data_IF_865985178950
#
_entry.id   IF_865985178950
#
_cell.length_a   1.000
_cell.length_b   1.000
_cell.length_c   1.000
_cell.angle_alpha   90.00
_cell.angle_beta   90.00
_cell.angle_gamma   90.00
#
_symmetry.space_group_name_H-M   'P 1'
#
loop_
_entity.id
_entity.type
_entity.pdbx_description
1 polymer ?
#
# COMPACT_ATOMS: atom_id res chain seq x y z
N UNK A 1 -20.00 -14.15 24.07
CA UNK A 1 -20.78 -15.20 24.46
C UNK A 1 -21.69 -15.76 23.24
N UNK A 2 -22.23 -14.65 21.99
CA UNK A 2 -23.35 -14.55 20.96
C UNK A 2 -22.26 -15.72 19.88
N UNK A 3 -21.30 -15.31 20.04
CA UNK A 3 -20.43 -15.94 18.76
C UNK A 3 -19.61 -17.21 18.74
N UNK A 4 -19.90 -17.53 19.67
CA UNK A 4 -18.99 -19.53 19.75
C UNK A 4 -20.16 -20.20 19.65
N UNK A 5 -21.88 -20.33 19.61
CA UNK A 5 -22.82 -21.16 19.30
C UNK A 5 -23.06 -21.28 17.53
N UNK A 6 -22.85 -19.99 17.08
CA UNK A 6 -23.19 -20.33 15.86
C UNK A 6 -22.16 -21.67 14.56
N UNK A 7 -20.56 -21.60 15.42
CA UNK A 7 -19.88 -22.49 14.79
C UNK A 7 -19.93 -23.89 14.71
N UNK A 8 -21.17 -24.27 16.42
CA UNK A 8 -21.29 -25.95 16.43
C UNK A 8 -22.28 -26.22 15.71
N UNK A 9 -22.79 -25.45 15.33
CA UNK A 9 -24.42 -25.45 14.54
C UNK A 9 -23.49 -25.93 13.01
N UNK A 10 -23.15 -25.60 12.34
CA UNK A 10 -22.20 -25.33 11.20
C UNK A 10 -21.63 -27.21 10.90
N UNK A 11 -20.65 -27.57 12.21
CA UNK A 11 -20.40 -28.71 11.92
C UNK A 11 -21.09 -30.16 12.27
N UNK A 12 -22.46 -29.66 12.39
CA UNK A 12 -23.62 -30.79 12.31
C UNK A 12 -24.28 -30.98 11.08
N UNK A 13 -24.45 -30.26 10.08
CA UNK A 13 -25.18 -30.36 9.09
C UNK A 13 -24.53 -30.88 7.76
N UNK A 14 -23.14 -31.28 7.61
CA UNK A 14 -22.50 -31.82 7.19
C UNK A 14 -21.72 -33.23 7.31
N UNK A 15 -22.43 -33.85 8.44
CA UNK A 15 -22.27 -35.54 8.36
C UNK A 15 -23.64 -36.10 7.80
N UNK A 16 -24.77 -36.23 7.66
CA UNK A 16 -25.85 -36.66 7.16
C UNK A 16 -26.17 -36.47 6.20
N UNK A 17 -25.19 -36.46 4.90
CA UNK A 17 -25.74 -36.37 3.35
C UNK A 17 -24.79 -37.40 2.38
N UNK A 18 -24.35 -38.80 2.94
CA UNK A 18 -24.11 -39.62 2.26
C UNK A 18 -24.40 -40.99 2.92
N UNK A 19 -25.44 -41.69 2.31
CA UNK A 19 -26.17 -43.41 1.81
C UNK A 19 -27.33 -43.22 1.34
N UNK A 20 -27.00 -43.29 -0.20
CA UNK A 20 -28.00 -44.25 -0.61
C UNK A 20 -27.99 -44.38 -2.39
N UNK A 21 -26.89 -45.25 -2.47
CA UNK A 21 -27.21 -46.16 -4.17
C UNK A 21 -26.78 -47.23 -4.34
N UNK A 22 -27.32 -48.24 -4.28
CA UNK A 22 -27.19 -49.87 -4.19
C UNK A 22 -26.06 -50.58 -5.18
N UNK A 23 -25.45 -51.27 -5.10
CA UNK A 23 -25.60 -52.77 -4.86
C UNK A 23 -25.26 -52.91 -6.83
N UNK A 24 -24.03 -53.86 -7.42
CA UNK A 24 -23.81 -55.22 -7.45
C UNK A 24 -22.54 -55.42 -7.97
N UNK A 25 -22.46 -57.13 -7.41
CA UNK A 25 -21.78 -58.20 -7.63
C UNK A 25 -20.51 -58.26 -8.68
N UNK A 26 -19.62 -59.23 -8.04
CA UNK A 26 -19.24 -60.21 -8.26
C UNK A 26 -18.04 -60.87 -7.60
N UNK A 27 -17.43 -61.60 -7.20
CA UNK A 27 -16.79 -62.78 -7.09
C UNK A 27 -14.77 -62.63 -6.76
N UNK A 28 -14.92 -63.19 -5.59
CA UNK A 28 -13.40 -63.90 -5.48
C UNK A 28 -12.89 -63.38 -4.58
N UNK A 29 -12.52 -64.72 -2.66
CA UNK A 29 -11.96 -64.54 -2.45
C UNK A 29 -10.89 -65.31 -2.26
N UNK A 30 -9.59 -65.63 -1.66
CA UNK A 30 -9.47 -65.65 -0.24
C UNK A 30 -7.97 -65.23 -0.27
N UNK A 31 -7.47 -64.66 1.13
CA UNK A 31 -6.19 -65.25 1.79
C UNK A 31 -5.75 -64.35 2.93
N UNK A 32 -5.52 -64.86 4.26
CA UNK A 32 -4.58 -64.08 4.70
C UNK A 32 -4.37 -63.17 6.06
N UNK A 33 -4.80 -63.26 7.38
CA UNK A 33 -4.56 -62.20 8.29
C UNK A 33 -3.79 -61.84 8.52
N UNK A 34 -3.72 -60.77 9.19
CA UNK A 34 -2.64 -60.02 10.86
C UNK A 34 -3.55 -59.01 11.43
N UNK A 35 -3.69 -59.51 13.02
CA UNK A 35 -3.99 -58.91 13.98
C UNK A 35 -3.67 -57.43 14.01
N UNK A 36 -4.67 -56.60 14.43
CA UNK A 36 -5.54 -55.90 15.14
C UNK A 36 -5.30 -55.71 16.67
N UNK A 37 -3.90 -54.84 17.25
CA UNK A 37 -3.96 -54.38 18.55
C UNK A 37 -4.64 -53.34 18.87
N UNK A 38 -5.65 -53.73 19.68
CA UNK A 38 -6.31 -52.45 19.98
C UNK A 38 -5.85 -51.35 21.36
N UNK A 39 -6.09 -50.13 20.64
CA UNK A 39 -5.91 -48.86 21.66
C UNK A 39 -6.66 -48.34 22.58
N UNK A 40 -6.43 -48.14 23.69
CA UNK A 40 -7.61 -47.85 24.85
C UNK A 40 -8.28 -46.79 24.63
N UNK A 41 -9.80 -46.53 24.98
CA UNK A 41 -10.67 -46.05 25.61
C UNK A 41 -10.23 -44.53 26.65
N UNK A 42 -10.16 -43.52 26.29
CA UNK A 42 -10.31 -41.84 26.70
C UNK A 42 -11.52 -42.14 28.08
N UNK A 43 -11.32 -42.19 28.83
CA UNK A 43 -12.16 -41.98 30.14
C UNK A 43 -12.47 -40.10 30.26
N UNK A 44 -13.80 -39.52 30.25
CA UNK A 44 -14.65 -38.96 30.79
C UNK A 44 -14.45 -38.13 32.24
N UNK A 45 -14.03 -37.29 32.50
CA UNK A 45 -14.47 -36.65 33.46
C UNK A 45 -14.12 -35.10 33.49
N UNK A 46 -15.46 -34.47 33.62
CA UNK A 46 -15.36 -33.21 33.70
C UNK A 46 -15.91 -33.04 34.85
N UNK A 47 -15.39 -32.52 35.61
CA UNK A 47 -15.41 -31.34 36.99
C UNK A 47 -16.04 -30.51 36.93
N UNK A 48 -17.13 -30.25 37.35
CA UNK A 48 -17.76 -28.91 37.70
C UNK A 48 -16.57 -28.66 38.97
N UNK A 49 -16.26 -27.12 38.68
CA UNK A 49 -16.14 -25.74 39.71
C UNK A 49 -17.20 -25.84 39.97
N UNK A 50 -18.01 -25.32 41.05
CA UNK A 50 -18.67 -24.77 41.48
C UNK A 50 -18.04 -23.13 41.94
N UNK A 51 -18.78 -21.96 41.60
CA UNK A 51 -18.17 -20.50 41.62
C UNK A 51 -18.77 -20.38 43.69
N UNK A 52 -18.09 -19.72 44.15
CA UNK A 52 -18.79 -19.07 45.49
C UNK A 52 -19.50 -17.97 45.13
N UNK A 53 -20.53 -18.19 46.00
CA UNK A 53 -21.65 -16.73 45.99
C UNK A 53 -20.67 -15.89 46.94
N UNK A 54 -20.87 -14.49 47.48
CA UNK A 54 -20.68 -13.65 47.78
C UNK A 54 -19.52 -12.62 47.78
N UNK A 55 -19.40 -11.29 46.49
CA UNK A 55 -18.92 -10.68 46.98
C UNK A 55 -19.65 -9.57 46.58
N UNK A 56 -19.79 -8.26 47.14
CA UNK A 56 -20.20 -7.00 46.94
C UNK A 56 -19.32 -6.37 46.07
N UNK A 57 -19.50 -5.39 45.18
CA UNK A 57 -19.25 -4.32 44.17
C UNK A 57 -18.91 -3.05 45.31
N UNK A 58 -17.46 -2.63 45.18
CA UNK A 58 -17.06 -1.39 46.32
C UNK A 58 -17.82 -0.41 45.00
N UNK A 59 -19.22 0.57 46.15
CA UNK A 59 -19.16 2.23 46.20
C UNK A 59 -18.60 2.99 45.92
N UNK A 60 -18.39 3.30 44.93
CA UNK A 60 -17.82 4.39 44.50
C UNK A 60 -18.33 5.99 45.23
N UNK A 61 -17.90 6.28 46.22
CA UNK A 61 -18.15 7.47 47.06
C UNK A 61 -18.00 8.96 46.12
N UNK A 62 -19.19 9.51 46.03
CA UNK A 62 -18.71 11.00 45.47
C UNK A 62 -18.06 11.94 46.54
N UNK A 63 -16.71 12.53 46.03
CA UNK A 63 -15.96 13.02 46.39
C UNK A 63 -16.63 14.87 46.18
N UNK A 64 -16.69 15.25 47.19
CA UNK A 64 -17.03 16.92 46.93
C UNK A 64 -15.66 17.56 46.80
N UNK A 65 -15.77 18.46 45.53
CA UNK A 65 -14.75 19.19 45.66
C UNK A 65 -14.82 20.71 46.09
N UNK A 66 -14.90 20.92 47.59
CA UNK A 66 -15.19 22.31 48.18
C UNK A 66 -13.77 22.22 48.92
N UNK A 67 -12.72 21.84 48.86
CA UNK A 67 -11.16 22.30 49.43
C UNK A 67 -10.37 22.88 48.61
N UNK A 68 -9.79 23.75 47.82
CA UNK A 68 -8.71 23.68 47.15
C UNK A 68 -8.72 25.35 46.57
N UNK A 69 -7.73 25.87 48.17
CA UNK A 69 -7.54 27.46 47.21
C UNK A 69 -6.44 27.49 46.44
N UNK A 70 -6.73 28.25 45.98
CA UNK A 70 -5.65 28.61 44.31
C UNK A 70 -5.36 30.43 45.25
N UNK A 71 -4.00 30.69 45.18
CA UNK A 71 -3.67 32.15 45.17
C UNK A 71 -4.02 32.79 43.97
N UNK A 72 -4.25 34.15 44.45
CA UNK A 72 -5.35 35.17 43.13
C UNK A 72 -3.64 35.50 42.27
N UNK A 73 -4.25 36.07 41.02
CA UNK A 73 -3.34 36.89 39.68
C UNK A 73 -3.21 35.97 38.92
N UNK A 74 -4.19 35.89 38.02
CA UNK A 74 -4.04 36.52 36.54
C UNK A 74 -5.21 35.93 36.22
N UNK A 75 -5.97 37.18 35.58
CA UNK A 75 -7.35 36.86 34.88
C UNK A 75 -7.69 37.03 33.76
N UNK A 76 -8.15 35.65 33.30
CA UNK A 76 -8.66 35.08 32.12
C UNK A 76 -10.19 36.01 31.66
N UNK A 77 -10.76 36.61 30.84
CA UNK A 77 -11.98 36.86 30.88
C UNK A 77 -12.50 35.69 29.47
N UNK A 78 -13.36 34.60 30.03
CA UNK A 78 -13.85 33.98 30.02
C UNK A 78 -15.30 34.84 29.51
N UNK A 79 -15.49 35.37 27.88
CA UNK A 79 -16.79 35.93 27.82
C UNK A 79 -17.81 34.27 26.85
N UNK A 80 -18.41 33.81 27.88
CA UNK A 80 -19.86 33.64 27.34
C UNK A 80 -20.48 33.83 26.50
N UNK A 81 -20.79 33.62 25.23
CA UNK A 81 -21.81 33.96 24.29
C UNK A 81 -22.87 33.00 24.17
N UNK A 82 -24.20 32.77 25.20
CA UNK A 82 -25.53 31.81 24.79
C UNK A 82 -25.82 32.85 23.90
N UNK A 83 -25.83 32.25 22.36
CA UNK A 83 -27.00 32.60 21.90
C UNK A 83 -27.91 31.83 21.63
N UNK A 84 -29.59 31.86 22.14
CA UNK A 84 -30.47 31.11 21.99
C UNK A 84 -31.24 32.02 20.57
N UNK A 85 -31.08 31.17 19.99
CA UNK A 85 -32.21 31.65 18.42
C UNK A 85 -33.58 30.59 18.50
N UNK A 86 -34.36 31.29 18.86
CA UNK A 86 -35.57 30.75 18.22
C UNK A 86 -36.18 31.10 16.95
N UNK A 87 -36.46 30.50 15.77
CA UNK A 87 -36.73 31.27 14.40
C UNK A 87 -36.32 30.58 13.52
N UNK A 88 -37.26 29.84 12.76
CA UNK A 88 -37.75 29.15 11.09
C UNK A 88 -37.10 30.14 10.25
N UNK A 89 -36.19 29.75 9.23
CA UNK A 89 -36.13 29.83 8.04
C UNK A 89 -35.15 29.25 7.30
N UNK A 90 -35.21 28.26 6.41
CA UNK A 90 -34.64 28.16 5.07
C UNK A 90 -33.00 27.88 5.35
N UNK A 91 -33.40 26.46 4.86
CA UNK A 91 -32.06 26.02 4.36
C UNK A 91 -31.60 26.57 3.59
N UNK A 92 -30.62 27.36 3.19
CA UNK A 92 -30.32 27.61 1.96
C UNK A 92 -28.94 27.02 1.70
N UNK A 93 -28.38 26.68 0.77
CA UNK A 93 -27.44 25.70 0.28
C UNK A 93 -26.00 26.47 0.43
N UNK A 94 -25.61 25.78 1.65
CA UNK A 94 -24.17 25.81 2.30
C UNK A 94 -22.70 25.93 1.10
N UNK A 95 -22.57 26.48 0.32
CA UNK A 95 -21.65 27.00 -0.66
C UNK A 95 -20.20 26.09 0.03
N UNK A 96 -19.18 25.40 0.15
CA UNK A 96 -18.14 24.16 0.36
C UNK A 96 -17.12 25.78 0.60
N UNK A 97 -16.89 26.69 -0.39
CA UNK A 97 -16.02 27.64 -0.74
C UNK A 97 -15.91 29.14 0.24
N UNK A 98 -16.37 28.95 1.45
CA UNK A 98 -16.52 30.35 2.42
C UNK A 98 -15.83 29.66 3.49
N UNK A 99 -15.07 28.30 3.33
CA UNK A 99 -14.45 27.72 5.22
C UNK A 99 -12.94 27.84 4.94
N UNK A 100 -12.54 28.01 4.08
CA UNK A 100 -10.89 28.36 3.63
C UNK A 100 -10.46 29.68 3.52
N UNK A 101 -9.66 30.42 4.40
CA UNK A 101 -9.50 31.71 4.41
C UNK A 101 -8.00 31.60 3.13
N UNK A 102 -8.27 32.73 2.44
CA UNK A 102 -7.22 32.50 1.00
C UNK A 102 -5.57 32.95 1.17
N UNK A 103 -5.11 32.46 2.52
CA UNK A 103 -4.09 31.95 2.60
C UNK A 103 -3.80 30.18 2.62
N UNK A 104 -4.16 29.53 1.93
CA UNK A 104 -3.98 27.99 2.17
C UNK A 104 -2.69 27.85 0.81
N UNK A 105 -2.79 28.81 -0.20
CA UNK A 105 -2.07 28.98 -1.26
C UNK A 105 -0.38 30.08 -0.98
N UNK A 106 -0.55 30.13 0.24
CA UNK A 106 0.85 31.17 0.26
C UNK A 106 1.70 30.38 -0.10
N UNK A 107 2.25 29.52 -0.65
CA UNK A 107 3.68 28.89 -1.02
C UNK A 107 3.75 29.21 -2.89
N UNK A 108 4.57 30.04 -3.42
CA UNK A 108 4.91 30.43 -4.64
C UNK A 108 4.45 29.31 -5.90
N UNK A 109 3.90 28.13 -5.56
CA UNK A 109 3.16 26.87 -5.80
C UNK A 109 4.53 26.42 -6.72
N UNK A 110 5.79 26.66 -6.84
CA UNK A 110 6.97 26.42 -7.87
C UNK A 110 8.04 25.44 -6.73
N UNK A 111 8.66 24.66 -7.05
CA UNK A 111 9.67 23.73 -6.58
C UNK A 111 10.40 24.81 -6.25
N UNK A 112 10.63 24.84 -4.50
CA UNK A 112 11.51 26.09 -4.30
C UNK A 112 13.37 25.92 -4.63
N UNK A 113 13.28 24.67 -5.42
CA UNK A 113 15.22 24.01 -5.65
C UNK A 113 14.77 23.50 -7.25
N UNK A 114 14.08 24.04 -7.79
CA UNK A 114 14.11 24.20 -9.38
C UNK A 114 15.36 24.37 -10.26
N UNK A 115 15.82 24.86 -9.42
CA UNK A 115 17.02 25.94 -10.23
C UNK A 115 18.33 25.55 -9.29
N UNK A 116 18.41 24.47 -8.51
CA UNK A 116 19.66 23.97 -7.71
C UNK A 116 20.40 23.08 -8.64
N UNK A 117 21.19 23.18 -9.12
CA UNK A 117 22.27 22.24 -9.96
C UNK A 117 22.41 20.94 -9.38
N UNK A 118 22.77 20.00 -9.67
CA UNK A 118 23.18 18.99 -9.40
C UNK A 118 23.63 17.96 -9.99
N UNK A 119 25.23 17.30 -9.48
CA UNK A 119 25.78 16.74 -10.21
C UNK A 119 24.99 15.29 -10.80
N UNK A 120 24.73 15.42 -12.02
CA UNK A 120 23.71 14.49 -12.87
C UNK A 120 24.57 12.65 -12.99
N UNK A 121 26.06 12.92 -12.95
CA UNK A 121 26.64 11.75 -12.73
C UNK A 121 26.37 10.73 -11.68
N UNK A 122 26.09 12.04 -10.43
CA UNK A 122 25.65 11.31 -9.24
C UNK A 122 24.65 10.99 -9.11
N UNK A 123 23.39 11.54 -9.62
CA UNK A 123 21.71 10.72 -10.21
C UNK A 123 21.85 9.26 -10.97
N UNK A 124 23.20 9.04 -11.43
CA UNK A 124 22.80 8.01 -11.90
C UNK A 124 23.60 6.35 -10.81
N UNK A 125 22.66 5.45 -10.70
CA UNK A 125 22.53 4.02 -9.93
C UNK A 125 24.06 3.34 -10.29
N UNK A 126 24.74 3.05 -9.54
CA UNK A 126 25.91 2.20 -9.74
C UNK A 126 25.64 0.93 -9.85
N UNK A 127 26.48 -0.16 -10.11
CA UNK A 127 26.12 -1.08 -10.62
C UNK A 127 26.66 -1.69 -8.88
N UNK A 128 25.91 -2.75 -8.77
CA UNK A 128 25.77 -3.60 -7.65
C UNK A 128 25.68 -5.62 -7.61
N UNK A 129 26.05 -6.03 -6.63
CA UNK A 129 26.19 -7.78 -6.76
C UNK A 129 25.48 -8.52 -5.73
N UNK A 130 24.92 -7.10 -4.88
CA UNK A 130 24.16 -7.70 -3.34
C UNK A 130 23.06 -8.75 -3.80
N UNK A 131 22.44 -9.43 -3.12
CA UNK A 131 21.07 -9.91 -2.99
C UNK A 131 20.34 -9.37 -2.16
N UNK A 132 19.47 -8.77 -2.81
CA UNK A 132 18.52 -7.94 -2.70
C UNK A 132 16.99 -8.09 -2.21
N UNK A 133 16.13 -8.01 -1.29
CA UNK A 133 14.66 -8.70 -1.24
C UNK A 133 13.65 -7.39 -1.58
N UNK A 134 12.88 -7.46 -2.63
CA UNK A 134 11.42 -6.76 -3.17
C UNK A 134 10.52 -6.95 -3.07
N UNK A 135 9.94 -6.75 -2.07
CA UNK A 135 8.33 -7.18 -1.23
C UNK A 135 7.40 -6.47 -2.34
N UNK A 136 6.73 -7.16 -2.75
CA UNK A 136 5.64 -6.08 -3.61
C UNK A 136 6.61 -6.40 -5.54
N UNK A 137 7.24 -7.22 -5.46
CA UNK A 137 8.14 -7.34 -6.49
C UNK A 137 7.50 -7.47 -8.00
N UNK A 138 6.03 -7.78 -8.03
CA UNK A 138 5.31 -8.29 -9.19
C UNK A 138 4.48 -6.89 -9.60
N UNK A 139 4.31 -6.40 -8.59
CA UNK A 139 3.36 -4.64 -8.62
C UNK A 139 3.73 -4.13 -9.96
N UNK A 140 3.08 -2.87 -9.99
CA UNK A 140 3.22 -2.14 -10.75
C UNK A 140 4.91 -1.38 -10.53
N UNK A 141 5.40 -0.57 -9.41
CA UNK A 141 5.87 0.00 -9.28
C UNK A 141 7.81 -1.06 -8.73
N UNK A 142 7.23 -2.33 -8.11
CA UNK A 142 7.79 -3.41 -7.87
C UNK A 142 8.82 -4.05 -9.34
N UNK A 143 7.90 -4.29 -9.96
CA UNK A 143 8.18 -4.50 -11.40
C UNK A 143 9.67 -3.94 -12.26
N UNK A 144 9.16 -2.59 -11.98
CA UNK A 144 10.19 -1.69 -12.66
C UNK A 144 11.71 -1.23 -11.86
N UNK A 145 11.47 -1.72 -10.86
CA UNK A 145 12.73 -1.84 -9.55
C UNK A 145 13.33 -2.82 -9.57
N UNK A 146 12.83 -3.94 -10.12
CA UNK A 146 13.23 -5.08 -10.52
C UNK A 146 13.96 -5.67 -11.66
N UNK A 147 13.69 -4.94 -12.85
CA UNK A 147 13.88 -4.97 -13.89
C UNK A 147 15.60 -4.03 -14.18
N UNK A 148 15.56 -2.65 -13.41
CA UNK A 148 16.52 -1.59 -12.91
C UNK A 148 17.47 -2.57 -12.56
N UNK A 149 16.99 -2.95 -11.14
CA UNK A 149 18.37 -3.84 -10.60
C UNK A 149 18.89 -5.16 -11.40
N UNK A 150 18.40 -5.90 -12.01
CA UNK A 150 18.90 -6.86 -12.59
C UNK A 150 19.84 -6.34 -13.57
N UNK A 151 19.17 -5.39 -14.01
CA UNK A 151 20.10 -4.67 -15.39
C UNK A 151 21.14 -4.02 -14.91
N UNK A 152 21.49 -3.27 -13.41
CA UNK A 152 22.36 -3.53 -12.71
C UNK A 152 23.56 -3.72 -11.80
N UNK A 153 23.13 -5.29 -12.13
CA UNK A 153 24.15 -6.80 -11.75
C UNK A 153 23.90 -7.06 -10.71
N UNK A 154 22.23 -6.67 -10.09
CA UNK A 154 21.55 -7.44 -8.50
C UNK A 154 21.38 -8.55 -8.47
N UNK A 155 21.06 -9.59 -7.71
CA UNK A 155 20.87 -10.61 -7.62
C UNK A 155 19.25 -10.07 -6.88
N UNK A 156 18.03 -10.87 -7.44
CA UNK A 156 16.85 -9.73 -6.62
C UNK A 156 16.04 -11.35 -6.33
N UNK A 157 15.63 -11.29 -5.48
CA UNK A 157 14.68 -11.48 -4.71
C UNK A 157 13.14 -11.49 -4.64
N UNK A 158 12.39 -11.67 -5.10
CA UNK A 158 10.73 -10.98 -5.59
C UNK A 158 10.20 -11.42 -4.23
N UNK A 159 9.09 -11.14 -3.49
CA UNK A 159 8.82 -11.34 -2.53
C UNK A 159 7.03 -11.17 -2.84
N UNK A 160 6.27 -11.81 -2.87
CA UNK A 160 4.83 -11.42 -3.33
C UNK A 160 3.96 -12.65 -3.37
N UNK A 161 2.77 -11.73 -2.75
CA UNK A 161 1.54 -12.92 -2.84
C UNK A 161 0.32 -12.60 -4.06
N UNK A 162 0.80 -12.16 -4.62
CA UNK A 162 0.60 -11.82 -6.14
C UNK A 162 -1.33 -11.23 -5.85
N UNK A 163 -1.61 -10.68 -4.81
CA UNK A 163 -3.17 -10.07 -4.56
C UNK A 163 -3.45 -9.23 -5.43
N UNK A 164 -2.07 -8.38 -6.00
CA UNK A 164 -2.03 -7.07 -7.42
C UNK A 164 -0.89 -7.69 -8.65
N UNK A 165 0.07 -7.92 -7.67
CA UNK A 165 1.15 -8.58 -8.54
C UNK A 165 0.79 -9.40 -10.17
N UNK A 166 1.60 -9.12 -10.69
CA UNK A 166 1.52 -9.71 -12.51
C UNK A 166 2.98 -10.59 -12.64
N UNK A 167 2.86 -11.53 -12.98
CA UNK A 167 4.27 -12.38 -12.47
C UNK A 167 4.84 -12.10 -14.26
N UNK A 168 3.86 -11.93 -14.93
CA UNK A 168 4.24 -11.32 -16.67
C UNK A 168 5.06 -10.03 -16.52
N UNK A 169 5.18 -9.46 -16.07
CA UNK A 169 5.80 -8.18 -15.53
C UNK A 169 7.37 -8.44 -15.07
N UNK A 170 7.47 -9.58 -14.64
CA UNK A 170 8.56 -10.31 -14.38
C UNK A 170 9.50 -11.30 -15.65
N UNK A 171 10.71 -10.99 -15.85
CA UNK A 171 11.38 -11.46 -16.61
C UNK A 171 12.06 -13.19 -16.05
N UNK A 172 11.18 -14.03 -15.11
CA UNK A 172 11.27 -15.16 -14.77
C UNK A 172 12.57 -16.23 -14.98
N UNK A 173 13.30 -16.04 -16.32
CA UNK A 173 14.22 -16.54 -17.04
C UNK A 173 15.45 -15.94 -16.46
N UNK A 174 15.24 -14.77 -16.09
CA UNK A 174 16.43 -13.93 -15.72
C UNK A 174 17.32 -14.96 -14.66
N UNK A 175 18.43 -15.26 -14.94
CA UNK A 175 19.18 -16.16 -14.10
C UNK A 175 19.75 -15.29 -12.55
N UNK A 176 19.26 -14.17 -12.17
CA UNK A 176 20.14 -13.43 -11.03
C UNK A 176 18.33 -13.06 -10.25
N UNK A 177 16.88 -13.78 -11.18
CA UNK A 177 15.76 -13.28 -9.88
C UNK A 177 15.37 -14.76 -9.69
N UNK A 178 15.29 -14.67 -8.38
CA UNK A 178 14.22 -15.35 -7.39
C UNK A 178 13.19 -15.08 -7.27
N UNK A 179 12.15 -15.44 -7.68
CA UNK A 179 10.85 -15.19 -7.06
C UNK A 179 10.40 -16.53 -6.11
N UNK A 180 9.94 -15.68 -4.83
CA UNK A 180 9.32 -16.51 -3.65
C UNK A 180 8.08 -15.85 -3.35
N UNK A 181 7.02 -17.03 -3.53
CA UNK A 181 5.44 -16.33 -2.87
C UNK A 181 5.20 -16.21 -1.82
N UNK A 182 4.62 -15.72 -1.24
CA UNK A 182 4.67 -15.33 0.07
C UNK A 182 3.97 -14.07 0.58
N UNK A 183 3.04 -13.83 1.61
CA UNK A 183 2.42 -12.73 2.23
C UNK A 183 3.86 -12.14 3.52
N UNK A 184 3.86 -11.17 3.56
CA UNK A 184 4.29 -10.25 4.12
C UNK A 184 3.62 -9.94 5.76
N UNK A 185 2.47 -10.74 6.13
CA UNK A 185 1.89 -11.34 6.65
C UNK A 185 2.25 -12.44 7.63
N UNK A 186 2.87 -13.29 7.02
CA UNK A 186 3.20 -14.57 7.20
C UNK A 186 5.22 -14.35 7.56
N UNK A 187 5.55 -14.47 8.80
CA UNK A 187 6.64 -14.47 9.28
C UNK A 187 7.67 -15.71 9.12
N UNK A 188 7.13 -17.09 8.70
CA UNK A 188 7.95 -18.11 8.37
C UNK A 188 8.38 -17.91 7.05
N UNK A 189 7.27 -17.19 6.25
CA UNK A 189 7.73 -17.10 4.68
C UNK A 189 8.72 -15.81 4.86
N UNK A 190 8.53 -14.86 5.09
CA UNK A 190 9.62 -13.68 5.38
C UNK A 190 10.66 -14.39 5.71
N UNK A 191 11.11 -14.77 7.28
CA UNK A 191 12.24 -15.16 7.50
C UNK A 191 13.01 -16.31 6.32
N UNK A 192 12.43 -17.28 5.63
CA UNK A 192 12.99 -17.99 4.42
C UNK A 192 13.42 -17.22 3.09
N UNK A 193 12.43 -16.24 3.06
CA UNK A 193 12.86 -14.92 2.11
C UNK A 193 13.98 -13.95 2.41
N UNK A 194 14.31 -13.87 3.93
CA UNK A 194 15.27 -12.72 4.02
C UNK A 194 16.72 -13.43 4.34
N UNK A 195 17.12 -15.00 3.99
CA UNK A 195 18.04 -15.56 3.87
C UNK A 195 19.43 -15.55 3.07
N UNK A 196 20.25 -14.83 3.62
CA UNK A 196 21.34 -14.27 2.59
C UNK A 196 21.07 -13.08 2.07
N UNK A 197 20.03 -12.24 2.33
CA UNK A 197 20.21 -10.58 1.76
C UNK A 197 20.08 -9.74 2.75
N UNK A 198 20.84 -8.95 1.81
CA UNK A 198 22.25 -7.38 2.00
C UNK A 198 21.13 -6.29 2.01
N UNK A 199 20.25 -6.63 1.61
CA UNK A 199 19.10 -5.07 0.68
C UNK A 199 17.59 -5.45 0.99
N UNK A 200 16.55 -4.35 1.44
CA UNK A 200 15.25 -4.53 1.41
C UNK A 200 15.12 -3.61 0.95
N UNK A 201 13.98 -3.69 -0.24
CA UNK A 201 12.93 -2.72 -0.82
C UNK A 201 11.66 -3.13 -0.53
N UNK A 202 11.08 -2.22 0.48
CA UNK A 202 9.71 -2.92 1.14
C UNK A 202 9.03 -2.02 -0.07
N UNK A 203 8.06 -2.68 -1.02
CA UNK A 203 6.64 -1.74 -1.56
C UNK A 203 6.09 -2.80 -1.23
N UNK A 204 5.71 -3.87 -0.44
CA UNK A 204 4.11 -4.84 -0.22
C UNK A 204 3.51 -3.78 0.46
N UNK A 205 2.35 -3.88 -0.12
CA UNK A 205 1.56 -2.47 0.51
C UNK A 205 0.42 -2.65 0.09
N UNK A 206 -1.12 -2.66 1.20
CA UNK A 206 -2.61 -2.30 0.26
C UNK A 206 -2.85 -1.30 0.42
N UNK A 207 -2.79 -0.19 -1.04
CA UNK A 207 -3.05 1.10 -1.84
C UNK A 207 -4.74 1.01 -2.03
N UNK A 208 -5.31 0.13 -1.58
CA UNK A 208 -6.84 0.71 -0.99
C UNK A 208 -7.11 2.06 -0.97
N UNK A 209 -7.24 2.81 -1.34
CA UNK A 209 -7.10 4.29 -0.79
C UNK A 209 -8.71 4.54 -0.64
N UNK A 210 -9.75 4.64 -2.48
CA UNK A 210 -11.28 4.53 -2.60
C UNK A 210 -12.11 3.74 -1.53
N UNK A 211 -11.63 2.40 -1.37
CA UNK A 211 -12.34 1.56 -0.54
C UNK A 211 -12.46 1.43 0.90
N UNK A 212 -11.25 2.09 1.51
CA UNK A 212 -11.11 2.75 3.11
C UNK A 212 -11.87 4.02 3.40
N UNK A 213 -11.80 4.65 2.34
CA UNK A 213 -12.86 6.18 2.70
C UNK A 213 -15.04 5.48 2.47
N UNK A 214 -15.12 4.32 2.10
CA UNK A 214 -16.43 3.74 1.56
C UNK A 214 -16.81 2.34 3.10
N UNK A 215 -15.51 2.16 2.94
CA UNK A 215 -15.45 0.99 4.20
C UNK A 215 -14.47 0.72 5.34
N UNK A 216 -15.31 1.14 6.61
CA UNK A 216 -14.42 0.58 7.38
C UNK A 216 -13.14 -0.49 8.24
N UNK A 217 -13.94 -1.46 7.16
CA UNK A 217 -13.02 -2.68 7.28
C UNK A 217 -11.55 -2.62 6.34
N UNK A 218 -11.99 -1.94 5.51
CA UNK A 218 -10.68 -1.90 4.43
C UNK A 218 -9.78 -0.95 5.34
N UNK A 219 -9.79 -0.36 6.13
CA UNK A 219 -9.04 0.73 7.42
C UNK A 219 -8.43 -0.37 7.48
N UNK A 220 -8.98 -1.31 8.45
CA UNK A 220 -8.21 -2.13 9.06
C UNK A 220 -7.70 -2.68 8.54
N UNK A 221 -7.87 -3.52 7.05
CA UNK A 221 -7.54 -4.15 6.09
C UNK A 221 -6.16 -3.23 5.93
N UNK A 222 -5.94 -1.62 5.58
CA UNK A 222 -4.69 -1.15 5.42
C UNK A 222 -3.99 -0.84 6.22
N UNK A 223 -4.17 -1.23 7.73
CA UNK A 223 -3.48 -0.93 9.06
C UNK A 223 -2.52 -2.42 8.98
N UNK A 224 -2.98 -3.35 9.12
CA UNK A 224 -2.60 -4.75 8.87
C UNK A 224 -1.51 -4.74 8.15
N UNK A 225 -1.69 -4.20 6.53
CA UNK A 225 -0.76 -4.71 5.80
C UNK A 225 0.51 -3.98 5.42
N UNK A 226 0.05 -2.27 5.85
CA UNK A 226 1.02 -0.89 5.46
C UNK A 226 1.73 -1.22 7.12
N UNK A 227 1.32 -1.14 7.82
CA UNK A 227 1.61 -0.87 9.58
C UNK A 227 2.57 -2.05 10.35
N UNK A 228 1.53 -3.36 10.44
CA UNK A 228 2.09 -4.44 10.62
C UNK A 228 2.90 -5.53 9.90
N UNK A 229 2.11 -5.16 8.29
CA UNK A 229 3.60 -6.03 7.52
C UNK A 229 4.66 -5.27 7.08
N UNK A 230 4.64 -3.84 7.22
CA UNK A 230 6.18 -3.27 7.35
C UNK A 230 6.87 -3.85 8.96
N UNK A 231 6.32 -3.89 10.15
CA UNK A 231 6.58 -4.24 11.56
C UNK A 231 7.35 -5.46 11.11
N UNK A 232 7.06 -6.36 10.23
CA UNK A 232 6.96 -8.17 10.50
C UNK A 232 8.07 -7.89 9.12
N UNK A 233 8.26 -7.04 8.41
CA UNK A 233 9.58 -7.26 7.16
C UNK A 233 10.56 -6.35 7.89
N UNK A 234 10.74 -5.57 8.94
CA UNK A 234 11.67 -5.10 9.86
C UNK A 234 12.30 -6.06 10.85
N UNK A 235 11.35 -6.93 11.03
CA UNK A 235 11.79 -8.32 12.30
C UNK A 235 12.70 -8.86 11.87
N UNK A 236 11.79 -9.61 10.64
CA UNK A 236 12.90 -10.42 9.56
C UNK A 236 13.91 -9.91 9.53
N UNK A 237 14.35 -8.48 8.82
CA UNK A 237 15.83 -8.20 8.37
C UNK A 237 16.54 -7.80 9.55
N UNK A 238 16.02 -7.86 10.67
CA UNK A 238 16.58 -7.92 12.36
C UNK A 238 17.28 -8.68 12.51
N UNK A 239 16.41 -9.54 12.71
CA UNK A 239 16.71 -11.20 12.83
C UNK A 239 18.29 -11.86 12.08
N UNK A 240 18.31 -11.54 10.67
CA UNK A 240 19.39 -12.31 9.63
C UNK A 240 20.61 -11.21 10.12
N UNK A 241 20.82 -10.20 10.58
CA UNK A 241 22.16 -9.17 11.11
C UNK A 241 22.65 -8.84 9.91
N UNK A 242 22.03 -9.06 8.28
CA UNK A 242 22.93 -9.06 7.34
C UNK A 242 22.19 -8.03 6.35
N UNK A 243 21.09 -7.62 6.87
CA UNK A 243 20.51 -6.53 5.75
C UNK A 243 21.09 -5.39 6.13
N UNK A 244 21.92 -4.51 5.77
CA UNK A 244 22.43 -3.61 5.58
C UNK A 244 21.50 -2.04 5.45
N UNK A 245 20.54 -2.17 5.14
CA UNK A 245 19.64 -0.93 4.33
C UNK A 245 17.97 -1.71 4.01
N UNK A 246 17.03 -0.75 4.53
CA UNK A 246 15.97 -0.85 4.09
C UNK A 246 14.93 0.30 3.39
N UNK A 247 14.88 -0.40 2.30
CA UNK A 247 14.24 1.27 1.89
C UNK A 247 12.74 0.91 1.75
N UNK A 248 11.75 2.18 1.79
CA UNK A 248 10.55 1.62 2.33
C UNK A 248 9.33 2.88 1.13
N UNK A 249 8.74 2.23 0.48
CA UNK A 249 8.25 2.74 -0.25
C UNK A 249 7.07 3.30 0.76
N UNK A 250 7.16 4.98 0.61
CA UNK A 250 6.25 5.79 1.70
C UNK A 250 5.36 6.66 0.63
N UNK A 251 4.48 7.60 1.11
CA UNK A 251 3.38 8.38 0.46
C UNK A 251 3.03 9.49 0.71
N UNK A 252 3.27 10.60 -0.23
CA UNK A 252 2.59 11.72 0.06
C UNK A 252 1.35 12.33 0.49
N UNK A 253 0.29 11.06 0.33
CA UNK A 253 -0.88 11.25 0.99
C UNK A 253 -1.57 11.23 1.94
N UNK A 254 -0.28 11.24 3.04
CA UNK A 254 -0.54 11.88 4.46
C UNK A 254 -0.11 12.95 4.81
N UNK A 255 0.50 13.96 3.90
CA UNK A 255 0.48 15.68 4.03
C UNK A 255 -0.98 16.25 3.97
N UNK A 256 -2.11 15.73 2.99
CA UNK A 256 -3.50 16.44 3.29
C UNK A 256 -3.09 17.39 2.40
N UNK A 257 -4.61 18.08 2.55
CA UNK A 257 -5.19 19.28 2.16
C UNK A 257 -4.50 20.26 3.17
N UNK A 258 -3.16 21.03 2.33
CA UNK A 258 -2.38 22.08 3.22
C UNK A 258 -1.48 22.70 1.87
N UNK A 259 -0.95 24.11 2.17
CA UNK A 259 -0.18 24.67 1.01
C UNK A 259 1.37 23.52 0.36
N UNK A 260 1.34 24.19 -0.82
CA UNK A 260 1.96 22.72 -1.28
C UNK A 260 2.98 24.21 -2.17
N UNK A 261 4.44 24.12 -2.24
CA UNK A 261 4.82 22.53 -2.37
C UNK A 261 5.35 22.14 -1.28
N UNK A 262 4.63 20.57 -0.91
CA UNK A 262 4.78 19.41 0.42
C UNK A 262 6.61 19.31 0.82
N UNK A 263 7.06 20.10 1.97
CA UNK A 263 8.01 19.90 2.52
C UNK A 263 8.23 19.00 3.51
N UNK A 264 9.00 17.84 3.44
CA UNK A 264 9.00 16.50 4.56
C UNK A 264 8.81 17.09 5.79
N UNK A 265 9.43 19.02 6.22
CA UNK A 265 9.33 18.99 7.47
C UNK A 265 7.59 19.78 7.83
N UNK A 266 6.44 19.44 6.83
CA UNK A 266 5.28 19.74 7.41
C UNK A 266 4.34 18.86 7.57
N UNK A 267 3.63 19.47 8.40
CA UNK A 267 2.55 18.71 9.13
C UNK A 267 1.80 17.39 8.67
N UNK A 268 1.25 16.66 9.34
CA UNK A 268 0.68 15.27 8.92
C UNK A 268 -1.10 15.74 9.08
N UNK A 269 -1.54 15.39 7.72
CA UNK A 269 -2.94 15.69 8.07
C UNK A 269 -3.74 14.60 7.04
N UNK A 270 -3.78 13.27 7.29
CA UNK A 270 -3.95 12.40 6.25
C UNK A 270 -5.65 12.33 6.52
N UNK A 271 -6.00 12.10 5.28
CA UNK A 271 -7.46 12.27 4.86
C UNK A 271 -8.33 11.17 4.96
N UNK A 272 -7.31 10.04 4.80
CA UNK A 272 -8.00 8.52 4.68
C UNK A 272 -7.06 7.66 5.45
N UNK A 273 -7.79 6.22 5.86
CA UNK A 273 -7.18 5.24 6.78
C UNK A 273 -6.11 5.16 5.59
N UNK A 274 -6.11 4.52 4.36
CA UNK A 274 -4.37 4.58 3.54
C UNK A 274 -3.44 5.56 3.97
N UNK A 275 -3.78 6.90 4.44
CA UNK A 275 -2.97 7.73 4.68
C UNK A 275 -2.03 7.06 6.07
N UNK A 276 -3.07 7.28 6.82
CA UNK A 276 -2.45 6.91 8.14
C UNK A 276 -2.03 5.83 8.01
N UNK A 277 -2.55 4.84 8.06
CA UNK A 277 -1.61 3.45 7.59
C UNK A 277 -0.22 3.45 7.10
N UNK A 278 -0.14 4.43 5.96
CA UNK A 278 1.03 4.52 5.33
C UNK A 278 2.00 5.26 6.09
N UNK A 279 1.79 6.23 6.86
CA UNK A 279 2.23 6.93 7.62
C UNK A 279 3.01 6.93 8.98
N UNK A 280 1.90 5.54 9.29
CA UNK A 280 2.41 4.22 10.48
C UNK A 280 3.12 3.50 10.02
N UNK A 281 3.49 3.37 8.86
CA UNK A 281 4.52 2.57 8.31
C UNK A 281 6.04 3.12 8.50
N UNK A 282 5.74 4.40 8.23
CA UNK A 282 6.94 5.13 8.30
C UNK A 282 7.62 5.56 9.57
N UNK A 283 6.04 5.38 10.64
CA UNK A 283 7.06 5.76 12.01
C UNK A 283 8.22 4.58 12.38
N UNK A 284 6.93 3.63 11.86
CA UNK A 284 7.41 2.38 12.66
C UNK A 284 9.03 2.14 11.94
N UNK A 285 9.62 2.55 10.29
CA UNK A 285 10.89 2.52 9.80
C UNK A 285 12.04 3.47 10.43
N UNK A 286 11.18 4.99 11.28
CA UNK A 286 12.11 6.06 11.73
C UNK A 286 12.69 5.12 13.14
N UNK A 287 11.26 4.33 14.19
CA UNK A 287 11.75 4.17 15.29
C UNK A 287 13.15 2.47 14.88
N UNK A 288 12.50 2.00 14.24
CA UNK A 288 13.95 0.74 13.78
C UNK A 288 14.89 0.93 13.43
N UNK A 289 15.08 2.33 12.40
CA UNK A 289 16.57 2.90 12.56
C UNK A 289 17.21 3.48 13.67
N UNK A 290 16.46 4.00 14.87
CA UNK A 290 16.81 4.93 16.06
C UNK A 290 16.98 3.71 16.91
N UNK A 291 16.62 2.58 17.10
CA UNK A 291 16.27 2.02 17.99
C UNK A 291 17.31 0.63 17.89
N UNK A 292 17.23 -0.10 16.95
CA UNK A 292 17.68 -1.13 16.63
C UNK A 292 19.19 -1.15 15.45
N UNK A 293 19.23 0.06 15.14
CA UNK A 293 20.83 0.62 14.06
C UNK A 293 20.76 -0.21 12.82
N UNK A 294 19.20 -0.50 12.58
CA UNK A 294 19.41 -1.07 10.85
C UNK A 294 19.04 0.05 10.30
N UNK A 295 19.81 0.64 9.47
CA UNK A 295 19.18 1.76 8.32
C UNK A 295 18.12 1.50 7.82
N UNK A 296 17.32 2.58 7.78
CA UNK A 296 15.93 2.64 7.06
C UNK A 296 16.12 3.88 6.10
N UNK A 297 15.13 3.85 4.95
CA UNK A 297 15.04 5.43 4.29
C UNK A 297 13.53 4.86 3.63
N UNK A 298 12.72 6.26 4.19
CA UNK A 298 11.70 6.17 3.43
C UNK A 298 11.53 7.03 2.07
N UNK A 299 10.95 6.78 1.12
CA UNK A 299 10.92 7.61 -0.09
C UNK A 299 9.52 8.06 -0.26
N UNK A 300 8.81 9.02 -0.04
CA UNK A 300 7.59 9.54 -0.38
C UNK A 300 7.13 9.86 -1.26
N UNK A 301 6.28 9.34 -2.28
CA UNK A 301 6.04 9.02 -3.65
C UNK A 301 4.97 9.84 -3.66
N UNK A 302 5.00 10.86 -4.96
CA UNK A 302 4.01 11.76 -5.21
C UNK A 302 3.15 10.69 -6.36
N UNK A 303 2.11 11.10 -7.41
CA UNK A 303 1.48 10.47 -7.75
C UNK A 303 2.62 9.67 -9.29
N UNK A 304 2.24 8.62 -9.02
CA UNK A 304 3.48 7.30 -9.74
C UNK A 304 2.64 7.47 -11.00
N UNK A 305 3.47 7.46 -12.15
CA UNK A 305 2.57 6.79 -13.59
C UNK A 305 3.34 6.16 -14.76
N UNK A 306 3.15 5.96 -15.46
CA UNK A 306 4.33 5.20 -16.52
C UNK A 306 3.35 3.78 -17.09
N UNK A 307 3.80 3.15 -17.49
CA UNK A 307 4.35 1.50 -17.95
C UNK A 307 3.78 0.62 -17.24
N UNK A 308 2.16 -0.45 -17.23
CA UNK A 308 2.11 -1.15 -16.08
C UNK A 308 1.03 -0.51 -15.24
N UNK A 309 0.71 0.78 -15.27
CA UNK A 309 -0.24 1.48 -14.75
C UNK A 309 -1.46 1.01 -14.28
N UNK A 310 -1.89 0.44 -13.17
CA UNK A 310 -3.06 0.14 -13.52
C UNK A 310 -4.59 0.96 -13.43
N UNK A 311 -5.16 0.56 -14.31
CA UNK A 311 -6.42 1.06 -15.25
C UNK A 311 -7.84 0.79 -14.49
N UNK A 312 -7.67 -0.69 -13.93
CA UNK A 312 -9.27 -0.93 -13.36
C UNK A 312 -9.10 -1.31 -11.79
N UNK A 313 -10.23 -1.31 -11.42
CA UNK A 313 -10.71 -1.41 -9.85
C UNK A 313 -10.01 -0.75 -8.92
N UNK A 314 -9.64 -1.09 -7.87
CA UNK A 314 -9.70 0.00 -6.06
C UNK A 314 -8.07 0.47 -6.32
N UNK A 315 -7.36 0.35 -7.02
CA UNK A 315 -5.83 0.51 -7.35
C UNK A 315 -5.43 1.88 -8.59
N UNK A 316 -6.66 1.64 -9.37
CA UNK A 316 -6.60 2.61 -10.82
C UNK A 316 -5.75 3.84 -10.20
N UNK A 317 -5.15 4.72 -11.29
CA UNK A 317 -4.82 5.86 -11.39
C UNK A 317 -4.89 6.24 -12.60
N UNK A 318 -5.52 7.35 -12.04
CA UNK A 318 -5.98 8.80 -13.13
C UNK A 318 -5.37 8.33 -14.58
N UNK A 319 -4.21 8.41 -15.03
CA UNK A 319 -3.41 8.50 -16.29
C UNK A 319 -4.09 6.97 -16.87
N UNK A 320 -4.40 5.90 -16.39
CA UNK A 320 -4.57 4.76 -16.47
C UNK A 320 -6.08 4.52 -16.94
N UNK A 321 -6.90 4.95 -15.79
CA UNK A 321 -8.41 5.22 -16.53
C UNK A 321 -9.03 5.68 -17.42
N UNK A 322 -7.97 6.80 -17.86
CA UNK A 322 -7.87 7.71 -18.93
C UNK A 322 -7.83 7.21 -20.38
N UNK A 323 -6.50 6.05 -20.52
CA UNK A 323 -6.18 5.63 -21.43
C UNK A 323 -7.00 4.35 -21.74
N UNK A 324 -7.61 3.71 -20.62
CA UNK A 324 -8.71 2.66 -20.62
C UNK A 324 -9.99 3.01 -21.31
N UNK A 325 -10.61 4.26 -20.83
CA UNK A 325 -11.70 4.68 -21.70
C UNK A 325 -11.44 5.21 -22.70
N UNK A 326 -10.24 5.71 -23.48
CA UNK A 326 -10.14 5.88 -24.30
C UNK A 326 -10.09 4.98 -25.86
N UNK A 327 -9.52 3.86 -25.33
CA UNK A 327 -8.99 2.32 -25.77
C UNK A 327 -10.82 1.58 -25.98
N UNK A 328 -11.82 2.42 -25.22
CA UNK A 328 -13.24 1.40 -24.90
C UNK A 328 -13.97 2.65 -25.86
N UNK A 329 -13.28 3.72 -26.62
CA UNK A 329 -14.00 4.90 -26.80
C UNK A 329 -15.33 5.89 -26.48
N UNK A 330 -15.10 5.65 -24.49
CA UNK A 330 -16.01 6.01 -24.02
C UNK A 330 -14.93 7.58 -23.25
N UNK A 331 -16.24 8.61 -22.65
CA UNK A 331 -15.99 10.07 -22.76
C UNK A 331 -15.00 9.23 -21.11
N UNK A 332 -14.08 10.28 -21.27
CA UNK A 332 -13.10 10.54 -20.07
C UNK A 332 -13.72 10.84 -18.82
N UNK A 333 -13.92 10.48 -17.21
CA UNK A 333 -14.84 11.20 -16.26
C UNK A 333 -14.09 12.27 -15.86
N UNK A 334 -14.41 13.70 -15.78
CA UNK A 334 -13.76 14.61 -15.05
C UNK A 334 -14.29 14.74 -13.89
N UNK A 335 -13.80 14.84 -12.26
CA UNK A 335 -14.47 14.74 -11.46
C UNK A 335 -14.58 16.81 -11.05
N UNK A 336 -15.38 16.81 -10.41
CA UNK A 336 -15.78 18.39 -10.15
C UNK A 336 -15.38 19.52 -11.22
N UNK A 337 -14.91 20.16 -11.54
CA UNK A 337 -14.46 20.96 -12.34
C UNK A 337 -12.80 21.12 -12.99
N UNK A 338 -12.33 19.68 -12.34
CA UNK A 338 -10.85 19.43 -13.24
C UNK A 338 -9.73 20.26 -12.73
N UNK A 339 -10.13 21.21 -11.72
CA UNK A 339 -8.77 22.07 -11.44
C UNK A 339 -7.85 21.66 -10.15
N UNK A 340 -8.57 19.96 -9.50
CA UNK A 340 -7.95 19.56 -8.74
C UNK A 340 -6.24 19.12 -9.67
N UNK A 341 -4.98 19.07 -8.93
CA UNK A 341 -3.57 18.85 -9.99
C UNK A 341 -3.09 17.82 -9.16
N UNK A 342 -2.05 16.95 -9.59
CA UNK A 342 -0.82 16.48 -9.17
C UNK A 342 0.35 16.63 -9.97
N UNK A 343 1.31 16.62 -8.60
CA UNK A 343 2.79 15.83 -9.04
C UNK A 343 2.81 14.62 -9.60
N UNK A 344 3.05 14.40 -10.97
CA UNK A 344 3.30 13.33 -11.66
C UNK A 344 4.87 12.88 -11.82
N UNK A 345 5.30 11.74 -11.48
CA UNK A 345 6.34 11.29 -11.19
C UNK A 345 6.62 10.29 -11.96
N UNK A 346 7.42 9.42 -13.52
CA UNK A 346 7.37 8.78 -13.93
C UNK A 346 8.00 7.11 -12.89
N UNK A 347 7.47 5.91 -13.23
CA UNK A 347 7.67 4.77 -12.66
C UNK A 347 9.10 4.50 -12.66
N UNK A 348 9.89 4.64 -13.55
CA UNK A 348 11.39 4.83 -13.85
C UNK A 348 11.60 5.48 -13.07
N UNK A 349 11.75 6.82 -12.88
CA UNK A 349 12.63 7.65 -11.83
C UNK A 349 12.18 7.46 -10.66
N UNK A 350 10.82 6.40 -10.15
CA UNK A 350 10.72 5.90 -8.95
C UNK A 350 11.58 4.90 -8.06
N UNK A 351 11.39 4.26 -9.38
CA UNK A 351 12.70 3.32 -9.04
C UNK A 351 13.67 3.32 -9.12
N UNK A 352 14.34 4.40 -10.10
CA UNK A 352 15.99 5.03 -9.54
C UNK A 352 16.07 5.84 -8.50
N UNK A 353 15.55 6.33 -8.34
CA UNK A 353 15.07 6.84 -6.92
C UNK A 353 15.18 6.23 -5.67
N UNK A 354 14.63 5.18 -5.52
CA UNK A 354 14.95 3.44 -4.56
C UNK A 354 16.16 3.17 -4.67
N UNK A 355 17.01 2.87 -5.63
CA UNK A 355 17.83 2.14 -6.10
C UNK A 355 19.02 3.31 -5.28
N UNK A 356 19.20 4.86 -5.93
CA UNK A 356 20.35 5.92 -5.26
C UNK A 356 20.16 5.70 -3.65
N UNK A 357 18.69 5.81 -3.46
CA UNK A 357 18.59 5.99 -1.41
C UNK A 357 19.34 4.31 -1.30
N UNK A 358 19.66 3.21 -1.64
CA UNK A 358 20.09 2.36 -1.02
C UNK A 358 21.55 2.31 -1.25
N UNK A 359 21.84 2.77 -2.29
CA UNK A 359 23.43 3.18 -2.58
C UNK A 359 24.02 4.36 -1.56
N UNK A 360 23.45 5.24 -1.56
CA UNK A 360 23.84 6.30 -0.67
C UNK A 360 24.14 6.03 1.10
N UNK A 361 24.72 6.77 1.82
CA UNK A 361 24.70 6.52 3.53
C UNK A 361 23.40 7.62 3.62
N UNK A 362 22.71 7.92 3.48
CA UNK A 362 21.36 8.87 3.73
C UNK A 362 20.46 7.59 4.50
N UNK A 363 20.38 7.80 6.02
CA UNK A 363 19.16 6.75 6.37
C UNK A 363 18.44 7.53 7.81
N UNK A 364 17.37 7.07 8.35
CA UNK A 364 16.90 7.71 9.45
C UNK A 364 16.34 9.15 9.12
N UNK A 365 15.70 8.84 7.55
CA UNK A 365 14.55 9.99 7.47
C UNK A 365 13.83 9.69 6.49
N UNK A 366 12.88 10.94 5.94
CA UNK A 366 11.90 10.65 4.79
C UNK A 366 12.77 11.87 3.98
N UNK A 367 12.37 11.59 2.48
CA UNK A 367 12.44 11.75 1.13
C UNK A 367 11.77 12.20 -0.11
N UNK A 368 10.49 13.41 0.10
CA UNK A 368 10.33 13.09 -1.16
C UNK A 368 10.15 13.17 -2.88
N UNK A 369 9.75 12.05 -3.17
CA UNK A 369 10.17 11.89 -4.75
C UNK A 369 8.88 12.15 -5.55
N UNK A 370 8.94 13.29 -6.18
CA UNK A 370 8.04 13.90 -6.71
C UNK A 370 8.63 14.47 -8.29
N UNK A 371 8.15 14.81 -9.44
CA UNK A 371 8.64 15.58 -10.55
C UNK A 371 9.03 17.13 -9.68
N UNK A 372 8.25 18.26 -9.06
CA UNK A 372 8.74 19.37 -8.47
C UNK A 372 7.27 20.07 -9.85
N UNK A 373 6.76 19.48 -10.49
CA UNK A 373 5.53 20.21 -12.01
C UNK A 373 4.53 19.49 -11.23
N UNK A 374 3.50 20.19 -11.67
CA UNK A 374 1.61 20.00 -11.28
C UNK A 374 0.87 19.92 -12.77
N UNK A 375 0.15 19.25 -12.86
CA UNK A 375 -0.81 18.68 -13.96
C UNK A 375 -2.28 18.74 -13.21
N UNK A 376 -2.85 19.53 -13.80
CA UNK A 376 -4.72 19.62 -13.13
C UNK A 376 -5.47 18.23 -14.37
N UNK A 377 -6.40 17.77 -13.52
CA UNK A 377 -6.68 16.61 -14.29
C UNK A 377 -7.79 16.87 -15.61
N UNK A 378 -7.96 18.14 -15.61
CA UNK A 378 -8.54 18.72 -17.12
C UNK A 378 -6.89 18.96 -17.90
N UNK A 379 -6.17 19.15 -17.69
CA UNK A 379 -4.64 18.81 -18.67
C UNK A 379 -4.42 17.81 -18.76
N UNK A 380 -5.00 16.98 -17.78
CA UNK A 380 -4.34 15.67 -18.34
C UNK A 380 -5.93 15.20 -18.78
N UNK A 381 -6.32 15.51 -19.13
CA UNK A 381 -7.90 15.27 -20.26
C UNK A 381 -7.90 15.38 -21.32
N UNK A 382 -6.85 16.43 -21.45
CA UNK A 382 -7.11 16.98 -22.65
C UNK A 382 -5.89 16.46 -23.48
N UNK A 383 -4.66 15.99 -23.04
CA UNK A 383 -3.71 15.17 -23.72
C UNK A 383 -4.52 14.28 -23.75
N UNK A 384 -4.99 13.31 -23.51
CA UNK A 384 -6.06 11.99 -23.62
C UNK A 384 -7.02 12.08 -24.79
N UNK A 385 -8.18 13.18 -24.35
CA UNK A 385 -9.15 13.31 -25.79
C UNK A 385 -10.17 14.08 -25.44
N UNK A 386 -10.65 14.83 -26.43
CA UNK A 386 -11.53 16.02 -26.12
C UNK A 386 -12.88 15.07 -25.83
N UNK A 387 -13.19 13.77 -26.06
CA UNK A 387 -14.50 12.76 -25.48
C UNK A 387 -14.27 13.12 -23.59
N UNK A 388 -14.96 14.42 -23.55
CA UNK A 388 -14.95 14.20 -21.80
C UNK A 388 -16.37 14.67 -21.29
N UNK A 389 -16.28 14.32 -19.57
CA UNK A 389 -17.79 14.18 -19.32
C UNK A 389 -17.67 14.69 -18.12
N UNK A 390 -18.00 15.82 -17.27
CA UNK A 390 -17.99 15.81 -16.23
C UNK A 390 -18.69 15.43 -15.18
N UNK A 391 -18.18 15.07 -13.89
CA UNK A 391 -19.04 14.10 -12.95
C UNK A 391 -18.94 14.51 -11.82
N UNK A 392 -19.79 14.57 -10.89
CA UNK A 392 -19.59 15.59 -9.39
C UNK A 392 -18.57 15.27 -8.61
N UNK A 393 -17.86 16.19 -7.81
CA UNK A 393 -16.41 16.00 -6.86
C UNK A 393 -16.47 15.20 -6.28
N UNK A 394 -15.85 14.15 -5.82
CA UNK A 394 -15.60 13.22 -4.55
C UNK A 394 -15.14 14.17 -3.15
N UNK A 395 -16.17 13.75 -2.31
CA UNK A 395 -15.63 14.00 -1.12
C UNK A 395 -14.18 13.78 -0.36
N UNK A 396 -13.75 14.71 0.08
CA UNK A 396 -12.43 14.74 0.39
C UNK A 396 -11.33 14.09 -0.06
N UNK A 397 -11.42 14.70 -1.50
CA UNK A 397 -10.15 14.79 -2.15
C UNK A 397 -9.22 15.54 -2.50
N UNK A 398 -8.05 15.29 -2.68
CA UNK A 398 -6.88 16.26 -2.13
C UNK A 398 -6.95 17.41 -3.35
N UNK A 399 -7.10 18.35 -3.20
CA UNK A 399 -7.08 19.82 -3.70
C UNK A 399 -5.83 20.04 -5.06
N UNK A 400 -4.50 19.34 -4.13
CA UNK A 400 -3.55 19.35 -4.84
C UNK A 400 -2.21 18.72 -4.19
N UNK A 401 -1.50 18.14 -5.07
CA UNK A 401 -0.21 17.34 -4.62
C UNK A 401 1.43 18.05 -5.08
N UNK A 402 2.08 18.93 -4.62
CA UNK A 402 3.20 19.42 -5.17
C UNK A 402 4.26 18.63 -4.70
N UNK A 403 5.57 18.58 -5.08
CA UNK A 403 6.59 18.00 -4.31
C UNK A 403 7.47 18.95 -4.07
N UNK A 404 8.33 19.31 -3.17
CA UNK A 404 9.38 20.29 -2.85
C UNK A 404 10.68 19.33 -2.46
N UNK A 405 11.29 19.35 -4.09
CA UNK A 405 12.51 18.36 -4.35
C UNK A 405 13.59 18.33 -3.61
N UNK A 406 13.79 19.78 -2.82
CA UNK A 406 15.23 20.28 -2.20
C UNK A 406 15.91 19.14 -1.55
N UNK A 407 15.54 18.20 -0.76
CA UNK A 407 15.78 17.08 -0.03
C UNK A 407 16.19 16.01 -0.98
N UNK A 408 15.66 15.51 -2.04
CA UNK A 408 16.02 14.62 -2.90
C UNK A 408 17.39 14.90 -3.73
N UNK A 409 17.21 16.71 -4.28
CA UNK A 409 18.28 16.81 -5.18
C UNK A 409 19.59 16.94 -4.05
N UNK A 410 19.54 17.17 -3.20
CA UNK A 410 20.85 17.50 -1.96
C UNK A 410 21.02 16.22 -1.37
N UNK A 411 20.32 15.41 -1.09
CA UNK A 411 20.83 14.31 -0.42
C UNK A 411 21.08 12.68 -1.57
N UNK A 412 20.24 12.89 -2.72
CA UNK A 412 20.47 11.31 -3.39
C UNK A 412 21.04 11.92 -4.96
N UNK A 413 21.26 13.38 -5.11
CA UNK A 413 21.27 14.12 -6.01
C UNK A 413 19.87 13.35 -7.77
N UNK A 414 19.05 13.35 -7.05
CA UNK A 414 18.04 12.95 -7.83
C UNK A 414 17.34 13.80 -7.95
N UNK A 415 16.31 14.06 -9.30
CA UNK A 415 15.61 14.76 -10.38
C UNK A 415 15.06 13.70 -10.98
N UNK A 416 13.65 14.32 -11.23
CA UNK A 416 12.74 13.50 -12.42
C UNK A 416 13.26 13.63 -13.63
N UNK A 417 13.87 12.50 -14.75
CA UNK A 417 14.21 12.85 -16.24
C UNK A 417 12.58 12.88 -16.84
N UNK A 418 11.84 11.72 -16.70
CA UNK A 418 10.95 12.26 -17.31
C UNK A 418 10.07 13.04 -17.64
N UNK A 419 9.97 13.37 -18.98
CA UNK A 419 8.94 14.69 -19.32
C UNK A 419 7.21 14.35 -19.20
N UNK A 420 6.77 14.61 -18.46
CA UNK A 420 5.11 14.44 -18.68
C UNK A 420 4.50 14.21 -19.92
N UNK A 421 4.43 15.18 -20.56
CA UNK A 421 3.30 15.06 -21.11
C UNK A 421 4.29 14.42 -23.08
N UNK A 422 5.28 14.09 -22.93
CA UNK A 422 6.00 13.40 -23.93
C UNK A 422 5.93 12.19 -23.25
N UNK A 423 5.55 11.89 -22.67
CA UNK A 423 5.68 10.01 -21.59
C UNK A 423 4.09 10.16 -22.14
N UNK A 424 3.29 10.77 -21.82
CA UNK A 424 1.59 10.44 -22.07
C UNK A 424 1.13 10.32 -23.51
N UNK A 425 2.24 11.20 -24.37
CA UNK A 425 1.85 10.99 -25.98
C UNK A 425 2.16 9.72 -26.19
N UNK A 426 3.64 9.23 -25.62
CA UNK A 426 3.91 7.71 -25.51
C UNK A 426 2.82 6.44 -25.73
N UNK A 427 2.59 7.05 -23.67
CA UNK A 427 1.46 5.93 -23.78
C UNK A 427 0.48 5.44 -24.22
N UNK A 428 0.02 6.75 -24.87
CA UNK A 428 -1.45 7.04 -25.47
C UNK A 428 -0.99 6.31 -27.07
N UNK A 429 -0.18 6.78 -27.97
CA UNK A 429 0.52 5.96 -29.24
C UNK A 429 0.18 4.38 -28.90
N UNK A 430 1.16 4.02 -27.70
CA UNK A 430 0.86 2.80 -27.45
C UNK A 430 -0.40 2.31 -27.60
N UNK A 431 -0.96 2.93 -26.47
CA UNK A 431 -2.21 2.07 -26.05
C UNK A 431 -3.22 2.22 -27.30
N UNK A 432 -2.80 2.82 -28.42
CA UNK A 432 -3.86 2.64 -29.73
C UNK A 432 -3.70 1.92 -30.76
N UNK A 433 -2.41 1.73 -30.67
CA UNK A 433 -1.61 0.76 -31.90
C UNK A 433 -1.64 -0.86 -30.93
N UNK A 434 -2.07 -0.63 -29.65
CA UNK A 434 -2.66 -2.23 -29.64
C UNK A 434 -1.40 -2.73 -29.08
N UNK A 435 -0.58 -2.33 -28.85
CA UNK A 435 1.06 -2.84 -28.24
C UNK A 435 0.70 -2.73 -27.09
N UNK A 436 0.97 -4.29 -26.27
CA UNK A 436 0.27 -4.22 -24.63
C UNK A 436 2.21 -3.91 -23.95
N UNK A 437 1.89 -3.52 -23.25
CA UNK A 437 3.12 -2.77 -22.46
C UNK A 437 4.03 -4.19 -21.83
N UNK A 438 3.64 -5.19 -22.14
CA UNK A 438 3.86 -6.16 -21.97
C UNK A 438 4.99 -6.84 -23.08
N UNK A 439 6.37 -7.32 -22.67
CA UNK A 439 7.24 -8.12 -23.24
C UNK A 439 6.27 -9.72 -23.70
N UNK A 440 4.59 -9.51 -23.69
CA UNK A 440 4.56 -10.84 -23.83
C UNK A 440 4.46 -11.53 -25.22
N UNK A 441 5.15 -11.28 -25.85
CA UNK A 441 5.82 -12.26 -26.58
C UNK A 441 7.10 -13.21 -26.34
N UNK A 442 7.48 -12.43 -25.30
CA UNK A 442 8.48 -13.19 -24.42
C UNK A 442 8.13 -14.59 -23.76
N UNK A 443 7.34 -14.07 -22.90
CA UNK A 443 6.57 -14.90 -21.99
C UNK A 443 5.37 -16.22 -22.58
N UNK A 444 6.05 -17.15 -22.58
CA UNK A 444 4.91 -18.43 -22.86
C UNK A 444 4.00 -18.26 -21.65
N UNK A 445 2.69 -18.58 -21.38
CA UNK A 445 1.14 -18.83 -20.22
C UNK A 445 2.15 -19.87 -19.56
N UNK A 446 2.64 -20.90 -20.48
CA UNK A 446 2.98 -21.95 -20.15
C UNK A 446 3.79 -22.04 -19.30
N UNK A 447 4.96 -21.10 -18.87
CA UNK A 447 5.82 -21.17 -18.44
C UNK A 447 6.20 -20.39 -17.02
N UNK A 448 5.02 -19.38 -16.93
CA UNK A 448 4.44 -18.37 -15.74
C UNK A 448 4.17 -19.78 -15.16
N UNK A 449 2.94 -20.37 -15.90
CA UNK A 449 2.10 -21.32 -15.38
C UNK A 449 2.90 -22.88 -14.92
N UNK A 450 4.09 -23.01 -15.62
CA UNK A 450 4.97 -24.24 -14.77
C UNK A 450 5.74 -23.38 -13.22
N UNK A 451 5.83 -22.13 -13.30
CA UNK A 451 6.85 -21.35 -12.19
C UNK A 451 5.76 -21.22 -11.27
N UNK A 452 4.43 -20.93 -11.16
CA UNK A 452 3.40 -21.49 -10.10
C UNK A 452 3.28 -22.47 -9.39
N UNK A 453 3.35 -23.59 -10.46
CA UNK A 453 2.93 -24.91 -9.70
C UNK A 453 4.26 -25.86 -9.11
N UNK A 454 5.58 -24.55 -9.36
CA UNK A 454 6.69 -25.37 -8.44
C UNK A 454 6.75 -24.80 -7.31
N UNK A 455 6.15 -23.24 -7.40
CA UNK A 455 5.61 -22.80 -6.33
C UNK A 455 4.87 -23.16 -5.35
N UNK A 456 3.39 -23.53 -5.84
CA UNK A 456 2.33 -23.28 -5.67
C UNK A 456 1.96 -24.53 -5.90
N UNK A 457 1.88 -25.93 -5.64
CA UNK A 457 1.02 -27.21 -6.04
C UNK A 457 -0.21 -26.98 -5.85
N UNK A 458 -1.27 -27.38 -6.78
CA UNK A 458 -2.26 -27.30 -6.81
C UNK A 458 -2.89 -25.81 -7.18
N UNK A 459 -1.93 -24.95 -7.56
CA UNK A 459 -2.34 -23.50 -8.22
C UNK A 459 -3.55 -23.36 -9.07
N UNK A 460 -3.66 -24.30 -10.07
CA UNK A 460 -4.71 -24.25 -11.13
C UNK A 460 -6.19 -24.57 -10.17
N UNK A 461 -6.19 -25.29 -9.40
CA UNK A 461 -7.20 -25.77 -8.26
C UNK A 461 -8.09 -24.56 -7.61
N UNK A 462 -6.73 -23.63 -6.91
CA UNK A 462 -7.09 -22.36 -6.78
C UNK A 462 -7.68 -21.11 -7.16
N UNK A 463 -7.39 -21.33 -8.24
CA UNK A 463 -7.59 -19.99 -9.58
C UNK A 463 -9.52 -20.59 -10.30
N UNK A 464 -9.55 -21.50 -10.01
CA UNK A 464 -10.92 -22.36 -10.63
C UNK A 464 -12.31 -21.74 -9.82
N UNK A 465 -12.02 -21.41 -8.60
CA UNK A 465 -13.57 -20.37 -8.17
C UNK A 465 -13.09 -19.04 -8.84
N UNK A 466 -14.13 -18.30 -9.30
CA UNK A 466 -14.04 -17.37 -10.09
C UNK A 466 -14.02 -15.94 -9.12
N UNK A 467 -13.30 -14.85 -9.88
CA UNK A 467 -13.00 -13.53 -9.23
C UNK A 467 -13.85 -12.88 -9.63
#
# INVERSE_FOLDING_TARGET
CMWLSERCRRRHAMSTKVETTTANDTDKDPGQGKEVKNSPACSSECHAHRRPRGAKAPRWGAVSLSSLRWPAGIAFASTWVLVMVCGSQSFQSFQPAQLFPAGVFGKSGVDPCADLKIDEALGDPKRGEDLVLVTGGSGFIGSHLVEQLLGLGYTVRVFDNLETGNLLFLNLRHPRLQFFFGDIMDMDSLRRAMVGVQGVFHLGAASKVLPSLKNPTMGTFNVERNSVGTSRVLEAANETQQVRKVMYAASSTYYGNQAVPFSETDPFRPTSPYAASKYMGELVMLTNDNLYKLPTLSLRFFMVYGPRNPSQGAYAILTGKFIDRLKQNQPLLIEGDGQNFRDFVHVADVARSLILGYQSDVHGTSINIGSGERHSVKEVADLVSGNQQYVPARKNDLLGTLADTCRAKKLLSFRARHDFVQTMKVMIADALAGSSDYHAEMWQEEFVQGKLEEHLPGWKALNGQER
#
